data_IF_544116285588
#
_entry.id   IF_544116285588
#
_cell.length_a   1.000
_cell.length_b   1.000
_cell.length_c   1.000
_cell.angle_alpha   90.00
_cell.angle_beta   90.00
_cell.angle_gamma   90.00
#
_symmetry.space_group_name_H-M   'P 1'
#
loop_
_entity.id
_entity.type
_entity.pdbx_description
1 polymer ?
#
# COMPACT_ATOMS: atom_id res chain seq x y z
N UNK A 1 0.20 -8.95 0.79
CA UNK A 1 -0.25 -9.16 -0.44
C UNK A 1 -1.92 -9.99 0.12
N UNK A 2 -1.62 -11.08 -0.06
CA UNK A 2 -2.71 -12.24 0.15
C UNK A 2 -3.79 -10.92 0.97
N UNK A 3 -3.61 -10.75 1.94
CA UNK A 3 -4.61 -10.56 3.27
C UNK A 3 -5.24 -8.87 2.82
N UNK A 4 -4.43 -8.29 1.29
CA UNK A 4 -5.25 -7.27 0.72
C UNK A 4 -6.57 -7.45 0.06
N UNK A 5 -6.15 -8.55 -0.18
CA UNK A 5 -7.38 -8.57 -1.49
C UNK A 5 -7.96 -9.59 -1.21
N UNK A 6 -8.54 -10.22 0.12
CA UNK A 6 -8.93 -10.88 1.11
C UNK A 6 -10.53 -10.95 0.36
N UNK A 7 -11.06 -9.71 0.39
CA UNK A 7 -12.59 -9.87 0.01
C UNK A 7 -12.77 -9.70 -1.15
N UNK A 8 -11.71 -8.73 -2.27
CA UNK A 8 -11.50 -9.19 -3.82
C UNK A 8 -11.79 -10.55 -3.95
N UNK A 9 -10.95 -11.11 -3.81
CA UNK A 9 -11.52 -12.80 -4.17
C UNK A 9 -12.51 -13.55 -4.51
N UNK A 10 -13.60 -12.98 -3.68
CA UNK A 10 -15.34 -13.15 -3.69
C UNK A 10 -15.84 -12.91 -5.29
N UNK A 11 -14.92 -11.66 -5.71
CA UNK A 11 -15.53 -10.96 -7.05
C UNK A 11 -15.27 -11.75 -8.33
N UNK A 12 -16.53 -11.35 -9.41
CA UNK A 12 -16.08 -12.10 -10.43
C UNK A 12 -15.02 -11.46 -11.07
N UNK A 13 -14.42 -11.89 -11.78
CA UNK A 13 -12.95 -11.90 -12.58
C UNK A 13 -12.78 -10.78 -13.04
N UNK A 14 -13.80 -9.86 -13.35
CA UNK A 14 -13.79 -7.92 -14.15
C UNK A 14 -13.55 -7.26 -12.95
N UNK A 15 -14.71 -7.53 -11.73
CA UNK A 15 -14.68 -6.55 -10.41
C UNK A 15 -12.99 -6.99 -9.49
N UNK A 16 -12.49 -7.76 -9.63
CA UNK A 16 -11.31 -8.48 -8.54
C UNK A 16 -10.27 -7.57 -9.59
N UNK A 17 -10.20 -7.82 -11.20
CA UNK A 17 -9.14 -7.13 -11.94
C UNK A 17 -9.08 -5.89 -11.64
N UNK A 18 -10.12 -5.03 -11.20
CA UNK A 18 -10.36 -3.99 -11.24
C UNK A 18 -9.85 -3.47 -9.77
N UNK A 19 -10.27 -4.35 -8.91
CA UNK A 19 -9.49 -3.77 -7.46
C UNK A 19 -7.91 -4.26 -7.56
N UNK A 20 -7.89 -5.00 -8.13
CA UNK A 20 -5.96 -5.26 -7.94
C UNK A 20 -5.52 -3.99 -8.77
N UNK A 21 -5.72 -3.43 -9.96
CA UNK A 21 -4.87 -2.46 -10.08
C UNK A 21 -5.54 -1.26 -10.15
N UNK A 22 -6.65 -0.95 -9.24
CA UNK A 22 -6.86 -0.16 -8.29
C UNK A 22 -5.66 0.14 -7.12
N UNK A 23 -5.34 -1.33 -6.55
CA UNK A 23 -4.55 -1.29 -5.33
C UNK A 23 -3.48 -1.32 -5.43
N UNK A 24 -2.80 -1.56 -6.85
CA UNK A 24 -1.33 -0.81 -7.41
C UNK A 24 -1.47 0.08 -7.66
N UNK A 25 -2.24 0.92 -8.55
CA UNK A 25 -2.21 2.48 -8.53
C UNK A 25 -1.70 3.23 -7.44
N UNK A 26 -2.65 2.85 -6.47
CA UNK A 26 -2.73 3.34 -5.21
C UNK A 26 -1.18 3.32 -4.89
N UNK A 27 -1.36 1.71 -4.31
CA UNK A 27 1.06 1.85 -3.93
C UNK A 27 1.99 2.44 -4.71
N UNK A 28 1.44 2.17 -5.96
CA UNK A 28 2.71 2.79 -6.95
C UNK A 28 2.63 4.67 -7.03
N UNK A 29 1.84 5.38 -6.29
CA UNK A 29 1.55 6.39 -6.27
C UNK A 29 1.93 7.20 -5.04
N UNK A 30 1.90 5.66 -3.88
CA UNK A 30 2.51 5.96 -2.38
C UNK A 30 3.72 6.08 -2.29
N UNK A 31 4.62 4.95 -3.53
CA UNK A 31 6.02 4.88 -3.64
C UNK A 31 6.60 5.77 -3.86
N UNK A 32 6.07 6.60 -5.23
CA UNK A 32 6.19 8.07 -5.47
C UNK A 32 6.51 9.02 -4.81
N UNK A 33 5.26 9.22 -3.52
CA UNK A 33 5.32 10.52 -2.79
C UNK A 33 6.56 9.83 -2.25
N UNK A 34 6.88 9.03 -1.27
CA UNK A 34 7.55 8.55 -0.71
C UNK A 34 9.33 9.12 -1.33
N UNK A 35 9.31 8.06 -2.76
CA UNK A 35 10.63 8.55 -3.25
C UNK A 35 11.15 9.55 -3.03
N UNK A 36 10.08 10.61 -3.58
CA UNK A 36 9.96 12.02 -3.37
C UNK A 36 10.30 12.93 -1.55
N UNK A 37 9.67 12.84 -1.41
CA UNK A 37 10.00 13.17 0.36
C UNK A 37 11.17 12.34 0.93
N UNK A 38 12.28 11.65 0.40
CA UNK A 38 13.40 11.19 0.81
C UNK A 38 14.28 12.47 0.97
N UNK A 39 15.28 12.30 1.56
CA UNK A 39 16.71 13.46 1.80
C UNK A 39 17.05 12.94 0.43
N UNK A 40 17.60 13.87 -0.14
CA UNK A 40 18.48 13.90 -1.56
C UNK A 40 20.13 13.33 -0.85
N UNK A 41 20.49 13.46 -0.31
CA UNK A 41 21.50 13.11 0.94
C UNK A 41 21.48 11.32 1.17
N UNK A 42 20.26 10.50 1.14
CA UNK A 42 20.58 9.17 1.49
C UNK A 42 20.57 8.29 0.00
N UNK A 43 21.56 7.68 0.04
CA UNK A 43 21.23 6.95 -1.11
C UNK A 43 20.53 5.43 -1.21
N UNK A 44 19.92 4.99 -0.09
CA UNK A 44 19.04 4.06 0.18
C UNK A 44 17.68 4.16 0.54
N UNK A 45 16.40 3.45 0.18
CA UNK A 45 15.46 3.71 0.62
C UNK A 45 14.97 3.97 1.73
N UNK A 46 14.28 5.19 2.25
CA UNK A 46 14.43 4.96 4.01
C UNK A 46 13.99 3.51 5.14
N UNK A 47 13.23 2.92 4.56
CA UNK A 47 12.98 1.78 5.15
C UNK A 47 14.00 0.67 5.48
N UNK A 48 15.13 0.74 4.33
CA UNK A 48 16.41 -0.22 4.33
C UNK A 48 17.37 0.46 5.19
N UNK A 49 17.15 1.97 4.84
CA UNK A 49 18.15 2.76 5.97
C UNK A 49 17.63 2.81 7.43
N UNK A 50 16.80 2.86 8.03
CA UNK A 50 15.99 2.83 9.33
C UNK A 50 16.25 1.27 9.73
N UNK A 51 16.24 0.31 8.94
CA UNK A 51 16.26 -0.98 9.32
C UNK A 51 18.06 -1.26 9.55
N UNK A 52 18.67 -1.06 8.52
CA UNK A 52 19.95 -1.24 8.70
C UNK A 52 20.78 -0.32 9.62
N UNK A 53 20.53 1.18 10.11
CA UNK A 53 20.69 1.41 11.38
C UNK A 53 20.25 1.10 12.60
N UNK A 54 19.21 0.70 12.49
CA UNK A 54 18.63 -0.68 14.37
C UNK A 54 20.19 -1.34 14.25
N UNK A 55 20.00 -2.18 13.10
CA UNK A 55 20.62 -3.41 13.07
C UNK A 55 22.26 -2.86 13.51
N UNK A 56 22.83 -1.50 13.28
CA UNK A 56 24.00 -0.86 13.31
C UNK A 56 24.48 -1.25 14.68
N UNK A 57 23.59 -0.14 15.30
CA UNK A 57 23.25 -0.21 16.78
C UNK A 57 23.58 -1.83 17.50
N UNK A 58 22.64 -2.83 17.17
CA UNK A 58 22.88 -3.65 17.89
C UNK A 58 24.41 -4.70 16.82
N UNK A 59 25.30 -4.87 15.96
CA UNK A 59 25.78 -5.08 15.24
C UNK A 59 27.43 -4.69 16.24
N UNK A 60 27.20 -3.26 16.43
CA UNK A 60 27.99 -2.27 17.48
C UNK A 60 28.22 -2.76 18.77
N UNK A 61 27.39 -3.07 19.36
CA UNK A 61 27.09 -3.82 20.82
C UNK A 61 27.45 -4.79 20.78
N UNK A 62 26.74 -5.94 19.79
CA UNK A 62 27.52 -7.43 19.90
C UNK A 62 28.72 -7.49 19.21
N UNK A 63 29.76 -6.64 18.10
CA UNK A 63 30.85 -6.66 17.96
C UNK A 63 31.97 -6.87 18.83
N UNK A 64 31.61 -5.83 19.91
CA UNK A 64 32.38 -6.14 20.84
C UNK A 64 32.67 -7.64 20.99
N UNK A 65 31.46 -8.09 21.36
CA UNK A 65 31.01 -9.69 22.16
C UNK A 65 31.22 -11.20 20.93
N UNK A 66 30.84 -10.43 19.87
CA UNK A 66 30.54 -11.42 18.78
C UNK A 66 32.41 -12.09 18.02
N UNK A 67 32.97 -12.89 18.39
CA UNK A 67 33.97 -13.16 17.75
C UNK A 67 34.06 -13.43 15.71
N UNK A 68 34.92 -12.53 15.50
CA UNK A 68 35.03 -11.96 14.03
C UNK A 68 36.37 -12.58 13.50
N UNK A 69 36.43 -13.95 12.92
CA UNK A 69 37.84 -13.84 12.31
C UNK A 69 38.05 -13.70 10.97
N UNK A 70 38.78 -13.45 10.41
CA UNK A 70 39.73 -13.38 8.72
C UNK A 70 39.93 -14.61 8.26
N UNK A 71 38.82 -15.13 7.30
CA UNK A 71 39.36 -16.71 6.23
C UNK A 71 39.71 -15.90 5.54
N UNK A 72 39.90 -15.15 4.67
CA UNK A 72 40.51 -14.57 3.40
C UNK A 72 40.19 -13.36 3.08
N UNK A 73 41.91 -12.34 3.37
CA UNK A 73 41.41 -11.41 3.35
C UNK A 73 41.45 -10.43 1.61
N UNK A 74 41.98 -11.43 1.04
CA UNK A 74 41.88 -10.73 -0.58
C UNK A 74 40.28 -11.13 -1.20
N UNK A 75 39.54 -11.87 -0.51
CA UNK A 75 37.71 -11.83 -1.15
C UNK A 75 37.07 -11.45 0.25
N UNK A 76 37.61 -11.07 1.48
CA UNK A 76 36.77 -10.05 2.25
C UNK A 76 35.95 -11.07 2.89
N UNK A 77 36.27 -12.33 3.58
CA UNK A 77 35.59 -13.90 3.50
C UNK A 77 36.42 -13.80 5.28
N UNK A 78 34.96 -13.38 5.68
CA UNK A 78 35.11 -13.72 7.24
C UNK A 78 34.06 -14.83 8.00
N UNK A 79 34.32 -15.54 8.98
CA UNK A 79 34.17 -16.09 10.20
C UNK A 79 33.43 -15.76 11.56
N UNK A 80 32.35 -15.15 11.60
CA UNK A 80 31.61 -14.75 12.40
C UNK A 80 31.07 -15.85 13.71
N UNK A 81 31.22 -15.91 14.44
CA UNK A 81 30.10 -16.93 15.63
C UNK A 81 29.50 -15.79 16.18
N UNK A 82 28.01 -16.48 16.08
CA UNK A 82 26.88 -15.73 16.84
C UNK A 82 26.80 -16.25 18.65
N UNK A 83 27.27 -15.21 19.14
CA UNK A 83 27.13 -15.18 20.77
C UNK A 83 25.62 -15.99 21.08
N UNK A 84 24.56 -16.12 20.74
CA UNK A 84 23.57 -16.32 21.28
C UNK A 84 23.29 -17.60 21.00
N UNK A 85 23.52 -18.64 19.48
CA UNK A 85 23.39 -19.28 19.28
C UNK A 85 24.90 -20.49 19.25
N UNK A 86 25.71 -19.75 19.56
CA UNK A 86 27.29 -20.39 19.57
C UNK A 86 27.67 -20.82 18.05
N UNK A 87 27.05 -20.93 16.88
CA UNK A 87 27.37 -21.16 15.64
C UNK A 87 28.33 -20.26 15.10
N UNK A 88 29.09 -20.57 13.73
CA UNK A 88 29.48 -19.79 12.82
C UNK A 88 29.13 -19.49 11.92
N UNK A 89 29.24 -18.61 10.86
CA UNK A 89 28.80 -18.18 9.86
C UNK A 89 29.53 -17.30 9.28
N UNK A 90 29.20 -18.10 7.64
CA UNK A 90 30.53 -17.38 7.12
C UNK A 90 30.06 -16.37 6.53
N UNK A 91 30.42 -15.33 6.29
CA UNK A 91 30.20 -14.13 5.52
C UNK A 91 30.89 -13.73 3.94
N UNK A 92 30.87 -13.10 3.41
CA UNK A 92 31.89 -12.85 2.18
C UNK A 92 31.40 -11.54 1.59
N UNK A 93 31.41 -10.29 1.74
CA UNK A 93 31.54 -8.98 1.58
C UNK A 93 31.47 -8.23 0.04
N UNK A 94 32.25 -9.12 -0.44
CA UNK A 94 32.27 -8.65 -2.12
C UNK A 94 31.02 -9.49 -2.52
N UNK A 95 31.02 -10.77 -2.78
CA UNK A 95 29.53 -11.49 -3.14
C UNK A 95 28.58 -10.85 -2.55
N UNK A 96 28.44 -9.78 -1.02
CA UNK A 96 27.49 -9.82 -0.27
C UNK A 96 26.69 -10.77 -0.02
N UNK A 97 27.41 -11.91 0.45
CA UNK A 97 26.28 -13.15 1.02
C UNK A 97 26.82 -13.72 2.37
N UNK A 98 25.90 -14.49 2.83
CA UNK A 98 26.17 -15.10 4.73
C UNK A 98 25.83 -16.06 4.64
N UNK A 99 26.31 -17.18 5.21
CA UNK A 99 25.86 -18.45 5.57
C UNK A 99 24.29 -19.17 6.14
N UNK A 100 23.90 -17.60 6.82
CA UNK A 100 22.55 -17.59 7.25
C UNK A 100 21.35 -17.61 6.57
N UNK A 101 22.07 -17.19 5.09
CA UNK A 101 21.13 -16.72 4.01
C UNK A 101 19.95 -15.62 4.18
N UNK A 102 19.92 -14.94 4.68
CA UNK A 102 19.58 -13.71 4.73
C UNK A 102 19.95 -12.27 3.83
N UNK A 103 21.26 -12.57 4.14
CA UNK A 103 21.70 -11.43 3.18
C UNK A 103 21.70 -12.22 1.63
N UNK A 104 22.21 -13.09 1.52
CA UNK A 104 21.34 -13.56 0.07
C UNK A 104 20.22 -13.36 -0.55
N UNK A 105 18.86 -13.86 0.44
CA UNK A 105 17.98 -13.56 -0.05
C UNK A 105 17.28 -12.03 0.10
N UNK A 106 17.60 -11.32 1.10
CA UNK A 106 17.12 -10.01 1.76
C UNK A 106 18.13 -8.94 0.68
N UNK A 107 19.19 -9.71 0.04
CA UNK A 107 20.12 -8.39 -0.92
C UNK A 107 20.76 -6.92 0.11
N UNK A 108 20.55 -7.05 1.60
CA UNK A 108 20.73 -6.39 2.54
C UNK A 108 21.91 -6.98 3.54
N UNK A 109 22.68 -6.34 4.21
CA UNK A 109 23.62 -7.32 5.08
C UNK A 109 22.79 -7.82 6.58
N UNK A 110 23.06 -8.87 6.97
CA UNK A 110 22.47 -9.60 8.17
C UNK A 110 23.02 -8.87 9.05
N UNK A 111 22.87 -9.55 10.68
CA UNK A 111 23.66 -9.01 11.55
C UNK A 111 24.83 -9.73 11.45
N UNK A 112 25.52 -10.66 10.87
CA UNK A 112 26.62 -11.21 10.83
C UNK A 112 27.16 -10.51 9.39
N UNK A 113 26.80 -10.09 8.41
CA UNK A 113 27.40 -9.43 7.25
C UNK A 113 27.95 -8.07 7.94
N UNK A 114 27.34 -7.23 8.83
CA UNK A 114 27.27 -6.20 9.58
C UNK A 114 28.30 -6.21 10.45
N UNK A 115 28.87 -7.53 11.08
CA UNK A 115 29.56 -7.53 12.10
C UNK A 115 30.90 -7.57 11.39
N UNK A 116 31.23 -8.15 10.53
CA UNK A 116 32.14 -8.19 9.96
C UNK A 116 32.59 -7.08 8.60
N UNK A 117 31.47 -6.52 8.27
CA UNK A 117 31.73 -4.79 7.60
C UNK A 117 32.26 -3.81 8.87
N UNK A 118 32.14 -4.38 10.17
CA UNK A 118 32.51 -3.30 11.03
C UNK A 118 33.98 -4.19 11.47
N UNK A 119 34.22 -4.99 11.61
CA UNK A 119 35.52 -5.19 11.80
C UNK A 119 36.44 -5.30 10.40
N UNK A 120 35.61 -5.43 9.29
CA UNK A 120 36.42 -4.94 7.76
C UNK A 120 37.09 -3.37 8.09
N UNK A 121 35.81 -2.56 8.69
CA UNK A 121 36.62 -0.86 9.31
C UNK A 121 37.15 -0.93 9.81
N UNK A 122 37.21 -1.45 11.24
CA UNK A 122 37.55 -1.17 12.35
C UNK A 122 39.82 -1.81 12.10
N UNK A 123 39.79 -2.64 11.43
CA UNK A 123 41.04 -2.82 10.85
C UNK A 123 41.62 -1.78 10.10
N UNK A 124 41.08 -1.54 8.75
CA UNK A 124 41.45 -0.33 8.12
C UNK A 124 41.94 1.09 8.84
N UNK A 125 40.82 1.24 10.22
CA UNK A 125 40.85 2.29 10.72
C UNK A 125 42.32 2.54 11.51
N UNK A 126 42.57 0.87 11.97
CA UNK A 126 43.66 0.76 12.93
C UNK A 126 44.79 0.82 11.67
N UNK A 127 45.05 0.42 10.95
CA UNK A 127 46.23 0.56 9.66
C UNK A 127 46.12 1.81 9.45
N UNK A 128 44.99 3.18 9.07
CA UNK A 128 45.55 4.31 8.97
C UNK A 128 46.39 5.12 9.91
N UNK A 129 46.66 4.30 11.25
CA UNK A 129 47.12 5.05 12.27
C UNK A 129 48.72 4.60 12.49
N UNK A 130 49.49 4.04 11.72
CA UNK A 130 50.50 3.10 11.48
C UNK A 130 51.25 3.41 10.11
N UNK A 131 51.71 4.23 10.00
CA UNK A 131 52.77 4.95 8.29
C UNK A 131 53.78 3.89 8.28
N UNK A 132 53.85 2.76 8.53
CA UNK A 132 54.62 1.48 8.47
C UNK A 132 54.11 0.15 7.91
N UNK A 133 52.80 -0.08 7.22
CA UNK A 133 52.27 -1.26 7.77
C UNK A 133 52.39 -1.49 6.14
N UNK A 134 52.55 -2.31 5.24
CA UNK A 134 52.64 -3.11 3.89
C UNK A 134 51.07 -3.53 3.86
N UNK A 135 50.10 -3.14 4.04
CA UNK A 135 49.32 -3.97 3.95
C UNK A 135 48.90 -4.28 2.78
N UNK A 136 49.18 -5.36 2.02
CA UNK A 136 48.59 -6.00 0.90
C UNK A 136 46.67 -6.21 0.71
N UNK A 137 45.60 -5.38 1.50
CA UNK A 137 44.63 -5.44 1.03
C UNK A 137 44.60 -4.80 0.09
N UNK A 138 44.12 -4.95 -1.15
CA UNK A 138 43.39 -4.45 -2.46
C UNK A 138 42.84 -2.94 -2.36
N UNK A 139 42.99 -1.95 -2.34
CA UNK A 139 42.73 -0.66 -2.47
C UNK A 139 40.71 -0.91 -2.24
N UNK A 140 40.33 -1.97 -1.89
CA UNK A 140 38.85 -1.98 -1.75
C UNK A 140 38.06 -0.91 -0.85
N UNK A 141 37.55 0.13 -0.97
CA UNK A 141 36.46 1.13 -0.41
C UNK A 141 35.65 0.66 -0.28
N UNK A 142 34.77 -0.44 0.45
CA UNK A 142 33.26 -0.30 0.38
C UNK A 142 32.96 0.99 1.40
N UNK A 143 31.41 1.32 0.54
CA UNK A 143 30.64 2.47 1.27
C UNK A 143 29.74 1.68 1.65
N UNK A 144 29.36 2.09 3.03
CA UNK A 144 28.14 1.57 3.52
C UNK A 144 26.69 0.97 2.65
N UNK A 145 26.58 1.97 2.17
CA UNK A 145 25.82 1.73 1.05
C UNK A 145 25.91 0.36 0.22
N UNK A 146 26.88 0.48 -0.78
CA UNK A 146 27.09 -0.71 -1.37
C UNK A 146 27.01 -2.16 -1.12
N UNK A 147 26.82 -2.12 0.33
CA UNK A 147 26.41 -3.32 1.21
C UNK A 147 24.96 -3.73 0.53
N UNK A 148 24.47 -3.05 0.55
CA UNK A 148 23.27 -2.86 0.09
C UNK A 148 23.06 -3.43 -1.86
N UNK A 149 22.59 -4.45 -1.99
CA UNK A 149 21.96 -4.11 -3.51
C UNK A 149 20.73 -2.94 -4.03
N UNK A 150 21.46 -2.77 -5.01
CA UNK A 150 21.21 -1.49 -6.01
C UNK A 150 19.69 -1.54 -6.00
N UNK A 151 19.05 -2.41 -5.78
CA UNK A 151 17.52 -2.34 -6.03
C UNK A 151 16.60 -1.40 -4.51
N UNK A 152 17.87 -1.49 -3.42
CA UNK A 152 17.42 -0.38 -2.47
C UNK A 152 17.79 0.70 -2.35
N UNK A 153 18.26 1.36 -4.07
CA UNK A 153 18.83 2.66 -4.00
C UNK A 153 17.17 3.38 -4.61
N UNK A 154 17.48 4.64 -3.72
CA UNK A 154 15.97 5.76 -3.91
C UNK A 154 16.40 5.74 -5.39
N UNK A 155 17.03 5.86 -5.98
CA UNK A 155 17.02 6.26 -7.59
C UNK A 155 16.22 4.86 -8.32
N UNK A 156 17.35 4.06 -8.07
CA UNK A 156 16.51 2.78 -8.47
C UNK A 156 14.99 2.12 -8.52
N UNK A 157 14.75 2.91 -6.93
CA UNK A 157 13.49 2.54 -6.71
C UNK A 157 12.58 3.73 -6.94
N UNK A 158 13.22 4.51 -7.52
CA UNK A 158 12.00 5.96 -7.84
C UNK A 158 11.91 5.39 -9.34
N UNK A 159 12.69 5.07 -10.32
CA UNK A 159 12.85 4.37 -11.37
C UNK A 159 11.20 3.87 -11.68
N UNK A 160 11.22 2.27 -10.30
CA UNK A 160 10.90 1.22 -10.95
C UNK A 160 9.15 1.83 -10.33
N UNK A 161 8.76 2.96 -9.80
CA UNK A 161 7.43 3.67 -9.62
C UNK A 161 7.17 4.41 -10.68
N UNK A 162 8.23 5.61 -11.29
CA UNK A 162 7.93 6.33 -11.98
C UNK A 162 6.10 6.20 -12.85
N UNK A 163 6.42 5.01 -13.76
CA UNK A 163 5.47 4.89 -14.81
C UNK A 163 3.84 5.09 -13.60
N UNK A 164 2.58 5.55 -14.16
CA UNK A 164 1.53 5.68 -14.03
C UNK A 164 0.49 4.58 -14.44
N UNK A 165 0.11 3.99 -13.46
CA UNK A 165 -1.01 2.77 -13.10
C UNK A 165 -1.93 3.45 -13.99
N UNK A 166 -2.51 2.85 -15.36
CA UNK A 166 -4.19 3.10 -15.41
C UNK A 166 -5.31 2.74 -14.92
N UNK A 167 -6.35 2.67 -13.89
CA UNK A 167 -7.09 1.54 -14.43
C UNK A 167 -7.77 1.11 -15.43
N UNK A 168 -8.18 2.18 -16.10
CA UNK A 168 -8.22 2.15 -17.70
C UNK A 168 -7.46 2.58 -18.66
N UNK A 169 -7.06 2.24 -19.81
CA UNK A 169 -5.91 2.56 -20.44
C UNK A 169 -6.74 3.88 -21.49
N UNK A 170 -6.25 4.81 -21.86
CA UNK A 170 -6.94 5.59 -22.83
C UNK A 170 -7.14 4.97 -23.78
N UNK A 171 -8.15 5.33 -24.56
CA UNK A 171 -9.04 4.81 -25.71
C UNK A 171 -7.88 4.74 -27.16
N UNK A 172 -6.96 5.50 -27.12
CA UNK A 172 -6.08 5.83 -28.13
C UNK A 172 -4.73 4.68 -28.12
N UNK A 173 -4.65 4.39 -26.76
CA UNK A 173 -3.57 2.95 -26.75
C UNK A 173 -4.02 1.82 -26.49
N UNK A 174 -5.70 1.43 -26.66
CA UNK A 174 -6.46 0.63 -27.20
C UNK A 174 -6.07 -0.25 -28.47
N UNK A 175 -5.10 -0.82 -28.94
CA UNK A 175 -4.79 -1.94 -30.22
C UNK A 175 -5.94 -3.23 -30.13
N UNK A 176 -7.65 -2.91 -30.29
CA UNK A 176 -8.21 -4.10 -30.42
C UNK A 176 -8.04 -3.96 -31.98
N UNK A 177 -7.80 -5.86 -31.94
CA UNK A 177 -7.85 -6.74 -32.93
C UNK A 177 -9.21 -5.78 -33.70
N UNK A 178 -9.47 -5.75 -35.35
CA UNK A 178 -10.45 -5.46 -36.14
C UNK A 178 -11.77 -6.77 -35.80
N UNK A 179 -11.06 -7.91 -35.85
CA UNK A 179 -12.02 -9.05 -35.32
C UNK A 179 -12.86 -8.80 -34.26
N UNK A 180 -12.11 -8.42 -33.16
CA UNK A 180 -12.87 -7.78 -31.60
C UNK A 180 -13.45 -6.91 -31.91
N UNK A 181 -13.42 -5.30 -32.98
CA UNK A 181 -14.61 -4.35 -33.12
C UNK A 181 -15.78 -5.37 -33.63
N UNK A 182 -15.83 -5.95 -34.48
CA UNK A 182 -16.93 -6.49 -35.10
C UNK A 182 -17.65 -7.52 -34.58
N UNK A 183 -17.09 -8.08 -33.42
CA UNK A 183 -17.48 -9.05 -32.45
C UNK A 183 -19.31 -8.38 -32.21
N UNK A 184 -20.47 -8.50 -32.96
CA UNK A 184 -21.39 -8.39 -32.11
C UNK A 184 -21.68 -9.03 -30.14
N UNK A 185 -21.46 -8.52 -29.43
CA UNK A 185 -21.95 -9.55 -28.40
C UNK A 185 -23.78 -9.18 -28.09
N UNK A 186 -24.28 -10.28 -28.48
CA UNK A 186 -25.60 -10.30 -27.69
C UNK A 186 -25.86 -10.63 -26.41
N UNK A 187 -27.07 -10.05 -25.84
CA UNK A 187 -26.97 -10.16 -24.71
C UNK A 187 -27.67 -11.46 -24.76
N UNK A 188 -27.20 -12.57 -23.83
CA UNK A 188 -28.15 -14.05 -23.40
C UNK A 188 -29.35 -13.47 -23.43
N UNK A 189 -30.38 -14.43 -23.73
CA UNK A 189 -31.63 -14.54 -23.94
C UNK A 189 -31.94 -14.24 -22.18
N UNK A 190 -32.67 -13.29 -22.18
CA UNK A 190 -33.50 -13.42 -20.54
C UNK A 190 -34.51 -14.76 -21.28
N UNK A 191 -33.92 -15.24 -19.57
CA UNK A 191 -35.19 -16.35 -19.60
C UNK A 191 -36.49 -15.81 -18.75
N UNK A 192 -37.61 -15.56 -19.27
CA UNK A 192 -38.60 -15.21 -18.95
C UNK A 192 -38.84 -15.95 -17.75
N UNK A 193 -38.73 -15.45 -16.59
CA UNK A 193 -39.17 -15.71 -15.30
C UNK A 193 -40.85 -16.48 -15.36
N UNK A 194 -41.15 -17.76 -15.45
CA UNK A 194 -42.38 -18.09 -15.16
C UNK A 194 -43.28 -17.43 -14.62
N UNK A 195 -43.94 -16.67 -14.89
CA UNK A 195 -45.49 -16.00 -13.81
C UNK A 195 -45.58 -16.84 -12.51
N UNK A 196 -45.85 -16.21 -11.98
CA UNK A 196 -46.53 -16.74 -10.63
C UNK A 196 -47.59 -17.67 -10.85
N UNK A 197 -47.53 -19.30 -10.63
CA UNK A 197 -48.82 -20.19 -10.88
C UNK A 197 -50.05 -19.30 -10.39
N UNK A 198 -50.81 -19.19 -11.19
CA UNK A 198 -52.11 -18.86 -10.48
C UNK A 198 -53.06 -19.90 -9.76
N UNK A 199 -52.79 -19.69 -8.07
CA UNK A 199 -53.72 -20.13 -7.44
C UNK A 199 -55.40 -20.56 -7.64
N UNK A 200 -55.45 -22.05 -8.05
CA UNK A 200 -57.04 -22.54 -8.14
C UNK A 200 -57.92 -22.68 -7.13
N UNK A 201 -57.36 -22.06 -6.00
CA UNK A 201 -58.04 -21.72 -4.58
C UNK A 201 -59.33 -20.79 -4.80
N UNK A 202 -60.18 -21.60 -4.53
CA UNK A 202 -61.74 -20.63 -4.09
C UNK A 202 -61.48 -19.52 -2.80
N UNK A 203 -61.56 -18.56 -3.49
CA UNK A 203 -61.84 -17.21 -2.00
C UNK A 203 -62.84 -17.97 -1.17
N UNK A 204 -62.58 -17.50 0.15
CA UNK A 204 -64.22 -17.58 1.42
C UNK A 204 -64.70 -16.58 1.46
N UNK A 205 -65.68 -16.57 1.95
CA UNK A 205 -66.90 -15.52 1.82
C UNK A 205 -65.99 -14.10 2.78
N UNK A 206 -64.90 -13.89 3.21
CA UNK A 206 -64.44 -12.79 3.77
C UNK A 206 -63.52 -12.49 2.99
N UNK A 207 -63.15 -13.34 1.78
CA UNK A 207 -61.70 -12.85 1.01
C UNK A 207 -62.11 -12.01 -0.59
N UNK A 208 -63.42 -11.52 -0.16
CA UNK A 208 -64.19 -11.06 -1.25
C UNK A 208 -63.68 -9.54 -1.85
N UNK A 209 -63.13 -9.30 -3.13
CA UNK A 209 -61.93 -8.34 -2.76
C UNK A 209 -63.17 -7.24 -3.20
N UNK A 210 -62.82 -6.07 -1.84
CA UNK A 210 -63.79 -4.51 -1.52
C UNK A 210 -62.48 -3.47 -1.86
N UNK A 211 -62.13 -3.72 -2.96
CA UNK A 211 -61.16 -2.82 -3.39
C UNK A 211 -60.47 -1.98 -2.53
N UNK A 212 -60.28 -2.10 -0.82
CA UNK A 212 -60.04 -0.75 -0.14
C UNK A 212 -58.82 -1.84 0.61
N UNK A 213 -57.56 -1.84 -0.24
CA UNK A 213 -56.81 -2.52 0.61
C UNK A 213 -55.45 -1.83 0.35
N UNK A 214 -54.78 -0.97 0.48
CA UNK A 214 -53.94 -0.68 0.61
C UNK A 214 -53.39 0.96 1.49
N UNK A 215 -54.07 0.80 3.14
CA UNK A 215 -54.39 1.96 3.40
C UNK A 215 -52.69 1.64 4.40
N UNK A 216 -51.81 1.63 3.80
CA UNK A 216 -50.51 1.76 4.81
C UNK A 216 -49.94 2.84 5.60
N UNK A 217 -50.46 2.32 7.18
CA UNK A 217 -50.82 3.07 8.33
C UNK A 217 -49.53 4.72 8.51
N UNK A 218 -48.35 4.26 7.58
CA UNK A 218 -47.40 5.02 8.25
C UNK A 218 -47.38 6.14 7.39
N UNK A 219 -48.03 6.22 5.93
CA UNK A 219 -48.48 7.32 5.20
C UNK A 219 -49.37 8.60 5.72
N UNK A 220 -50.45 8.45 6.88
CA UNK A 220 -51.03 9.35 7.40
C UNK A 220 -50.62 9.85 8.18
N UNK A 221 -49.66 9.34 8.90
CA UNK A 221 -48.37 9.84 10.06
C UNK A 221 -47.37 10.97 9.25
N UNK A 222 -46.82 10.46 8.26
CA UNK A 222 -46.00 11.64 7.57
C UNK A 222 -46.75 12.60 6.62
N UNK A 223 -48.15 12.05 6.22
CA UNK A 223 -49.41 13.16 5.62
C UNK A 223 -49.60 14.39 6.41
N UNK A 224 -49.54 14.03 7.96
CA UNK A 224 -50.08 15.21 8.70
C UNK A 224 -48.97 15.97 9.19
N UNK A 225 -47.72 15.15 9.59
CA UNK A 225 -46.56 16.04 9.67
C UNK A 225 -46.03 17.10 8.91
N UNK A 226 -46.47 16.15 7.36
CA UNK A 226 -45.82 17.60 6.42
C UNK A 226 -46.51 18.17 6.36
N UNK A 227 -48.47 18.58 6.82
CA UNK A 227 -49.25 19.49 7.01
C UNK A 227 -49.07 20.28 8.51
N UNK A 228 -48.39 20.10 9.48
CA UNK A 228 -47.97 20.62 10.63
C UNK A 228 -46.88 21.34 10.34
N UNK A 229 -45.64 20.63 9.56
CA UNK A 229 -44.64 21.71 9.04
C UNK A 229 -45.27 22.54 8.22
N UNK A 230 -45.65 22.52 7.02
CA UNK A 230 -46.56 23.68 6.40
C UNK A 230 -47.52 25.00 6.86
N UNK A 231 -47.97 24.43 8.61
CA UNK A 231 -48.33 25.50 9.00
C UNK A 231 -47.16 26.19 9.67
N UNK A 232 -46.36 25.95 10.56
CA UNK A 232 -45.04 25.81 11.18
C UNK A 232 -44.61 27.50 10.12
N UNK A 233 -44.47 27.28 8.81
CA UNK A 233 -43.66 27.80 7.78
C UNK A 233 -44.35 28.59 7.39
N UNK A 234 -45.85 29.04 6.97
CA UNK A 234 -46.77 30.23 6.96
C UNK A 234 -46.27 31.12 7.98
N UNK A 235 -46.44 30.29 9.41
CA UNK A 235 -46.38 31.71 10.54
C UNK A 235 -45.22 32.46 10.30
N UNK A 236 -43.93 32.04 10.72
CA UNK A 236 -42.90 32.48 10.26
C UNK A 236 -42.40 33.45 8.99
N UNK A 237 -43.13 32.80 7.95
CA UNK A 237 -42.96 33.48 6.64
C UNK A 237 -44.35 35.09 6.72
N UNK A 238 -44.93 35.28 7.64
CA UNK A 238 -46.00 36.25 8.33
C UNK A 238 -44.97 37.13 9.08
N UNK A 239 -44.45 36.35 9.91
CA UNK A 239 -43.78 37.41 11.06
C UNK A 239 -42.36 37.92 10.40
N UNK A 240 -41.95 37.03 9.68
CA UNK A 240 -40.54 37.84 8.70
C UNK A 240 -41.49 39.21 7.81
N UNK A 241 -42.57 39.31 7.22
CA UNK A 241 -43.65 40.01 6.46
C UNK A 241 -43.48 41.08 7.59
N UNK A 242 -44.10 40.79 8.73
CA UNK A 242 -44.19 42.03 9.77
C UNK A 242 -42.93 42.89 10.17
N UNK A 243 -42.02 41.97 10.47
CA UNK A 243 -40.44 42.48 10.36
C UNK A 243 -40.34 43.13 9.51
N UNK A 244 -40.49 42.69 8.47
CA UNK A 244 -39.87 43.81 7.04
C UNK A 244 -41.02 44.80 6.95
N UNK A 245 -42.08 44.89 7.21
CA UNK A 245 -42.90 46.13 7.13
C UNK A 245 -42.50 47.01 8.40
N UNK A 246 -42.21 46.86 9.26
CA UNK A 246 -41.58 47.41 10.87
C UNK A 246 -39.77 48.22 10.37
N UNK A 247 -39.16 47.31 9.85
CA UNK A 247 -37.94 47.49 9.57
C UNK A 247 -38.11 49.18 7.90
N UNK A 248 -39.09 48.97 7.21
CA UNK A 248 -39.47 49.30 6.18
C UNK A 248 -40.04 51.11 6.87
N UNK A 249 -40.57 51.09 8.47
CA UNK A 249 -41.42 51.78 8.54
C UNK A 249 -40.30 53.12 9.15
N UNK A 250 -39.28 52.52 9.81
CA UNK A 250 -38.28 52.73 10.63
C UNK A 250 -37.07 53.69 9.95
N UNK A 251 -37.26 53.37 8.91
CA UNK A 251 -35.54 54.04 7.77
C UNK A 251 -36.34 54.76 7.13
N UNK A 252 -37.74 55.40 7.14
CA UNK A 252 -37.76 56.48 6.17
C UNK A 252 -37.58 57.49 7.11
N UNK A 253 -36.36 59.11 6.94
CA UNK A 253 -36.48 59.81 7.85
C UNK A 253 -37.73 60.82 8.10
#
# INVERSE_FOLDING_TARGET
MNSVFRDARRYALIPLLDTIIKKFSDWFNEHRKDSVAGSIDTKLVLLVEIHLHNLWSTAGSTAEKTPVRELNSYELEYEVTDTENGKNYVVNLIEKSCSCKVYDYEKYPCLHGLAAYLYFLAYLYFLLEVEAAPCRRRDVKIEYHELCSKYYWTELWALAYYKTIYSVPDRCDLNVPDHIKELQIIPPDRLKRKGRKENKRNPSFGERHDGLHFHQPWAFGVQQEVERLRGEVKELAEEIAKLKRLITSTSRP
#
